data_IF_485982980488
#
_entry.id   IF_485982980488
#
_cell.length_a   1.000
_cell.length_b   1.000
_cell.length_c   1.000
_cell.angle_alpha   90.00
_cell.angle_beta   90.00
_cell.angle_gamma   90.00
#
_symmetry.space_group_name_H-M   'P 1'
#
loop_
_entity.id
_entity.type
_entity.pdbx_description
1 polymer ?
#
# COMPACT_ATOMS: atom_id res chain seq x y z
N UNK A 1 4.15 -15.06 10.82
CA UNK A 1 3.16 -14.22 11.11
C UNK A 1 3.79 -12.98 11.80
N UNK A 2 5.25 -13.02 12.71
CA UNK A 2 5.54 -12.17 13.13
C UNK A 2 6.34 -11.18 12.31
N UNK A 3 7.27 -11.60 11.24
CA UNK A 3 7.96 -11.32 9.92
C UNK A 3 6.90 -9.95 9.55
N UNK A 4 5.30 -10.70 8.85
CA UNK A 4 4.41 -10.14 8.48
C UNK A 4 3.98 -8.15 9.13
N UNK A 5 3.70 -8.49 11.02
CA UNK A 5 3.32 -8.08 11.86
C UNK A 5 4.18 -6.54 11.27
N UNK A 6 5.81 -6.97 10.97
CA UNK A 6 6.75 -5.66 11.35
C UNK A 6 6.63 -5.42 9.38
N UNK A 7 6.81 -6.20 8.34
CA UNK A 7 7.05 -6.01 6.96
C UNK A 7 5.45 -5.10 6.15
N UNK A 8 4.37 -6.12 6.65
CA UNK A 8 3.71 -5.51 5.52
C UNK A 8 3.10 -3.76 6.25
N UNK A 9 3.59 -3.39 7.13
CA UNK A 9 3.14 -1.87 7.30
C UNK A 9 4.44 -0.70 6.79
N UNK A 10 5.31 -1.47 7.67
CA UNK A 10 6.93 -1.36 6.98
C UNK A 10 6.94 -0.96 5.22
N UNK A 11 6.77 -1.78 4.48
CA UNK A 11 6.98 -1.79 2.75
C UNK A 11 5.60 -0.50 2.45
N UNK A 12 4.27 -1.03 2.82
CA UNK A 12 3.04 -0.13 2.81
C UNK A 12 3.36 1.57 2.82
N UNK A 13 4.25 2.02 3.91
CA UNK A 13 4.78 2.88 4.17
C UNK A 13 5.61 3.61 3.21
N UNK A 14 6.59 2.76 2.66
CA UNK A 14 7.74 2.99 1.57
C UNK A 14 7.03 2.92 0.58
N UNK A 15 6.45 2.19 0.05
CA UNK A 15 5.74 2.32 -1.07
C UNK A 15 4.31 3.75 -1.41
N UNK A 16 4.34 4.28 0.13
CA UNK A 16 3.41 5.42 0.17
C UNK A 16 4.19 6.43 -0.26
N UNK A 17 5.41 6.18 0.56
CA UNK A 17 6.43 7.69 0.44
C UNK A 17 7.02 7.53 -1.29
N UNK A 18 7.31 6.27 -1.65
CA UNK A 18 7.45 6.10 -3.02
C UNK A 18 6.24 7.16 -3.51
N UNK A 19 4.85 6.52 -4.15
CA UNK A 19 4.10 6.86 -4.90
C UNK A 19 4.02 8.36 -4.96
N UNK A 20 3.91 9.17 -3.59
CA UNK A 20 3.85 10.42 -3.27
C UNK A 20 4.70 11.34 -3.59
N UNK A 21 6.02 10.87 -3.22
CA UNK A 21 7.13 11.75 -3.13
C UNK A 21 8.06 11.50 -4.68
N UNK A 22 8.06 10.60 -5.74
CA UNK A 22 8.57 10.25 -6.69
C UNK A 22 7.71 9.65 -7.87
N UNK A 23 7.24 8.95 -7.68
CA UNK A 23 6.15 8.35 -9.17
C UNK A 23 4.82 9.30 -9.28
N UNK A 24 4.53 10.34 -8.39
CA UNK A 24 3.26 11.17 -8.40
C UNK A 24 3.95 12.57 -9.22
N UNK A 25 5.05 12.76 -9.01
CA UNK A 25 5.67 13.99 -9.01
C UNK A 25 6.49 14.00 -10.00
N UNK A 26 7.21 13.26 -10.50
CA UNK A 26 8.38 13.26 -11.68
C UNK A 26 7.45 13.57 -13.15
N UNK A 27 8.09 13.87 -13.90
CA UNK A 27 7.35 13.94 -15.35
C UNK A 27 8.42 13.39 -16.33
N UNK A 28 7.49 12.85 -16.79
CA UNK A 28 7.83 12.00 -18.23
C UNK A 28 8.12 12.53 -19.33
N UNK A 29 9.30 12.74 -19.85
CA UNK A 29 9.47 13.70 -21.08
C UNK A 29 8.80 13.17 -22.42
N UNK A 30 8.64 13.65 -23.34
CA UNK A 30 8.25 13.75 -24.47
C UNK A 30 9.06 13.03 -25.30
N UNK A 31 8.97 11.98 -25.96
CA UNK A 31 9.87 10.98 -26.89
C UNK A 31 9.29 11.51 -27.93
N UNK A 32 10.15 12.00 -29.59
CA UNK A 32 9.78 11.42 -30.67
C UNK A 32 9.71 10.11 -31.19
N UNK A 33 8.31 10.20 -31.64
CA UNK A 33 7.71 9.03 -32.48
C UNK A 33 7.13 7.83 -31.62
N UNK A 34 6.91 8.27 -30.18
CA UNK A 34 6.31 7.47 -29.46
C UNK A 34 4.61 8.29 -29.02
N UNK A 35 3.80 7.27 -28.90
CA UNK A 35 2.32 7.49 -28.30
C UNK A 35 1.78 7.46 -27.21
N UNK A 36 2.85 7.88 -26.61
CA UNK A 36 3.25 7.99 -24.39
C UNK A 36 2.56 9.02 -24.15
N UNK A 37 1.75 9.49 -22.95
CA UNK A 37 1.48 10.31 -22.45
C UNK A 37 3.34 10.81 -21.14
N UNK A 38 3.12 12.52 -21.63
CA UNK A 38 4.33 13.04 -21.44
C UNK A 38 3.51 14.33 -20.15
N UNK A 39 4.19 14.42 -18.96
CA UNK A 39 3.71 15.11 -18.20
C UNK A 39 4.36 14.19 -16.58
N UNK A 40 3.54 15.14 -16.21
CA UNK A 40 3.25 14.47 -14.60
C UNK A 40 2.41 13.25 -14.33
N UNK A 41 2.82 12.16 -13.54
CA UNK A 41 1.50 11.35 -13.87
C UNK A 41 -0.12 11.33 -12.98
N UNK A 42 0.02 12.14 -11.59
CA UNK A 42 -0.83 12.30 -11.14
C UNK A 42 -1.38 13.63 -11.77
N UNK A 43 -1.03 14.55 -12.40
CA UNK A 43 -1.64 15.83 -13.11
C UNK A 43 -2.56 15.01 -14.51
N UNK A 44 -1.82 13.92 -14.90
CA UNK A 44 -2.43 13.13 -16.25
C UNK A 44 -3.79 12.42 -16.27
N UNK A 45 -3.55 12.16 -14.32
CA UNK A 45 -4.28 11.01 -14.14
C UNK A 45 -5.87 11.91 -13.82
N UNK A 46 -5.43 13.24 -13.04
CA UNK A 46 -6.30 14.17 -12.90
C UNK A 46 -7.34 15.03 -13.78
N UNK A 47 -6.35 15.16 -14.98
CA UNK A 47 -6.72 16.23 -15.79
C UNK A 47 -6.40 16.05 -17.58
N UNK A 48 -6.35 15.00 -17.61
CA UNK A 48 -5.65 14.35 -18.66
C UNK A 48 -6.22 15.29 -20.30
N UNK A 49 -6.96 16.45 -20.08
CA UNK A 49 -7.28 17.51 -21.41
C UNK A 49 -6.48 18.38 -21.54
N UNK A 50 -5.61 18.65 -20.32
CA UNK A 50 -4.68 19.67 -20.17
C UNK A 50 -3.21 19.31 -21.08
N UNK A 51 -3.22 17.97 -21.00
CA UNK A 51 -1.90 16.82 -21.78
C UNK A 51 -2.79 16.67 -23.01
N UNK A 52 -3.33 17.03 -24.08
CA UNK A 52 -4.15 16.43 -24.93
C UNK A 52 -4.70 15.30 -24.77
N UNK A 53 -5.02 14.97 -23.56
CA UNK A 53 -5.92 12.89 -23.44
C UNK A 53 -6.96 13.31 -22.50
N UNK A 54 -8.05 11.88 -23.08
CA UNK A 54 -8.92 11.93 -22.60
C UNK A 54 -9.21 11.10 -21.50
N UNK A 55 -10.45 11.39 -20.68
CA UNK A 55 -10.60 10.91 -19.55
C UNK A 55 -11.57 9.47 -19.95
N UNK A 56 -10.73 8.21 -20.28
CA UNK A 56 -11.06 7.39 -20.15
C UNK A 56 -11.30 6.41 -18.61
N UNK A 57 -11.70 7.30 -17.84
CA UNK A 57 -12.14 5.99 -16.14
C UNK A 57 -13.39 5.65 -16.60
N UNK A 58 -13.89 4.76 -15.91
CA UNK A 58 -14.76 4.23 -15.41
C UNK A 58 -15.55 4.75 -14.22
N UNK A 59 -16.56 5.57 -14.07
CA UNK A 59 -17.47 5.90 -13.02
C UNK A 59 -17.98 4.61 -12.22
N UNK A 60 -17.48 4.12 -11.60
CA UNK A 60 -17.46 2.98 -10.27
C UNK A 60 -19.07 3.31 -9.62
N UNK A 61 -20.42 3.30 -9.37
CA UNK A 61 -21.07 2.93 -8.51
C UNK A 61 -21.03 2.15 -7.65
N UNK A 62 -22.14 2.22 -6.64
CA UNK A 62 -21.28 1.93 -4.89
C UNK A 62 -22.38 0.27 -4.98
N UNK A 63 -23.28 0.40 -6.23
CA UNK A 63 -24.03 -1.10 -6.47
C UNK A 63 -22.63 -1.95 -7.53
N UNK A 64 -22.17 -1.36 -7.79
CA UNK A 64 -21.45 -2.07 -9.12
C UNK A 64 -19.89 -2.54 -7.76
N UNK A 65 -20.05 -1.83 -6.72
CA UNK A 65 -18.70 -2.33 -5.56
C UNK A 65 -19.60 -2.97 -4.78
N UNK A 66 -20.74 -3.16 -4.86
CA UNK A 66 -21.39 -4.28 -4.18
C UNK A 66 -21.54 -5.72 -4.42
N UNK A 67 -21.79 -5.41 -6.20
CA UNK A 67 -21.74 -6.39 -7.20
C UNK A 67 -20.35 -7.13 -6.56
N UNK A 68 -18.84 -6.30 -6.97
CA UNK A 68 -17.92 -6.95 -7.15
C UNK A 68 -17.65 -7.56 -6.09
N UNK A 69 -17.88 -6.83 -4.36
CA UNK A 69 -17.22 -7.21 -3.05
C UNK A 69 -18.51 -8.82 -2.93
N UNK A 70 -19.36 -9.30 -3.74
CA UNK A 70 -20.00 -10.07 -3.13
C UNK A 70 -20.01 -11.51 -4.34
N UNK A 71 -19.19 -11.30 -5.39
CA UNK A 71 -18.70 -12.19 -6.50
C UNK A 71 -17.41 -12.46 -6.02
N UNK A 72 -16.41 -11.26 -5.34
CA UNK A 72 -15.00 -11.97 -5.04
C UNK A 72 -15.47 -12.56 -3.46
N UNK A 73 -16.32 -12.18 -2.72
CA UNK A 73 -15.78 -12.99 -1.65
C UNK A 73 -15.17 -11.85 -0.14
N UNK A 74 -14.76 -11.18 -1.15
CA UNK A 74 -13.34 -10.06 -0.28
C UNK A 74 -13.53 -9.09 1.05
N UNK A 75 -15.64 -9.31 1.24
CA UNK A 75 -15.91 -8.79 2.32
C UNK A 75 -15.88 -10.05 3.61
N UNK A 76 -15.88 -11.41 2.91
CA UNK A 76 -15.77 -12.15 4.21
C UNK A 76 -14.44 -12.85 4.45
N UNK A 77 -13.59 -12.30 3.96
CA UNK A 77 -12.32 -12.33 4.88
C UNK A 77 -12.05 -11.72 5.09
N UNK A 78 -10.74 -12.27 6.48
CA UNK A 78 -11.18 -11.35 7.20
C UNK A 78 -10.06 -9.84 7.03
N UNK A 79 -10.23 -8.52 7.48
CA UNK A 79 -9.19 -7.62 7.06
C UNK A 79 -7.73 -7.49 7.04
N UNK A 80 -7.19 -8.51 8.37
CA UNK A 80 -5.86 -8.78 8.79
C UNK A 80 -5.63 -9.98 8.68
N UNK A 81 -4.45 -10.04 8.14
CA UNK A 81 -3.81 -11.41 7.58
C UNK A 81 -3.64 -12.06 9.41
N UNK A 82 -3.27 -11.21 10.40
CA UNK A 82 -2.72 -11.61 11.81
C UNK A 82 -4.54 -11.52 12.55
N UNK A 83 -4.36 -12.67 13.23
CA UNK A 83 -5.36 -12.94 14.64
C UNK A 83 -5.22 -11.60 15.51
N UNK A 84 -6.67 -11.27 16.22
CA UNK A 84 -6.27 -10.02 16.98
C UNK A 84 -5.36 -10.63 18.50
N UNK A 85 -5.65 -11.17 18.47
CA UNK A 85 -4.58 -12.12 19.78
C UNK A 85 -3.40 -11.78 20.03
N UNK A 86 -2.74 -12.57 18.14
CA UNK A 86 -1.22 -12.44 17.59
C UNK A 86 -1.23 -11.06 17.83
N UNK A 87 -1.57 -10.06 16.96
CA UNK A 87 -1.61 -8.70 16.75
C UNK A 87 -1.46 -7.73 18.02
N UNK A 88 -2.31 -8.12 19.08
CA UNK A 88 -2.30 -7.40 20.42
C UNK A 88 -1.12 -7.86 21.21
N UNK A 89 -0.64 -9.05 21.26
CA UNK A 89 0.96 -9.34 21.73
C UNK A 89 1.72 -8.71 21.12
N UNK A 90 1.64 -8.81 20.08
CA UNK A 90 3.10 -7.77 19.07
C UNK A 90 3.04 -6.16 19.50
N UNK A 91 1.64 -5.92 19.04
CA UNK A 91 1.77 -4.40 19.63
C UNK A 91 1.95 -3.64 20.81
N UNK A 92 1.70 -4.59 22.15
CA UNK A 92 1.96 -4.97 23.14
C UNK A 92 4.08 -4.53 23.67
N UNK A 93 3.96 -5.81 22.58
CA UNK A 93 5.86 -5.43 22.65
C UNK A 93 6.60 -4.23 21.96
N UNK A 94 5.77 -4.14 20.90
CA UNK A 94 6.10 -3.12 19.94
C UNK A 94 5.17 -2.21 19.70
N UNK A 95 4.56 -1.00 20.44
CA UNK A 95 3.40 -0.45 20.26
C UNK A 95 3.26 0.78 18.96
N UNK A 96 5.02 1.17 18.54
CA UNK A 96 4.79 2.25 17.55
C UNK A 96 5.22 1.58 16.31
N UNK A 97 5.04 0.52 16.01
CA UNK A 97 5.84 -0.48 14.75
C UNK A 97 6.05 0.33 13.27
N UNK A 98 5.27 1.16 13.40
CA UNK A 98 4.98 2.26 11.61
C UNK A 98 5.97 3.23 11.91
N UNK A 99 6.79 3.32 13.14
CA UNK A 99 7.71 4.15 13.37
C UNK A 99 9.01 3.33 12.85
N UNK A 100 9.17 2.36 12.37
CA UNK A 100 10.45 1.63 12.52
C UNK A 100 10.84 1.90 11.03
N UNK A 101 12.20 1.83 10.34
CA UNK A 101 12.88 1.95 9.47
C UNK A 101 13.41 0.88 9.02
N UNK A 102 13.56 1.22 7.39
CA UNK A 102 14.06 0.04 6.87
C UNK A 102 15.17 -0.57 7.24
N UNK A 103 16.06 0.57 7.97
CA UNK A 103 17.73 -0.53 8.38
C UNK A 103 17.52 -0.93 10.10
N UNK A 104 16.32 -0.84 10.36
CA UNK A 104 15.94 -1.23 11.78
C UNK A 104 15.12 -2.82 11.80
N UNK A 105 14.73 -3.00 11.22
CA UNK A 105 13.57 -4.11 11.03
C UNK A 105 14.08 -5.36 11.26
N UNK A 106 15.39 -5.41 11.16
CA UNK A 106 16.02 -6.86 11.27
C UNK A 106 16.23 -7.10 13.07
N UNK A 107 16.24 -5.59 13.81
CA UNK A 107 16.51 -6.03 15.18
C UNK A 107 15.03 -5.57 15.74
N UNK A 108 13.90 -5.01 15.51
CA UNK A 108 12.71 -5.36 16.05
C UNK A 108 12.05 -6.51 15.42
N UNK A 109 11.91 -7.82 14.75
CA UNK A 109 11.92 -8.97 14.22
C UNK A 109 13.08 -9.83 15.28
N UNK A 110 14.14 -9.41 15.23
CA UNK A 110 14.88 -10.36 16.65
C UNK A 110 14.28 -10.07 18.03
N UNK A 111 13.92 -8.64 18.63
CA UNK A 111 13.22 -8.68 19.67
C UNK A 111 12.12 -9.36 19.83
N UNK A 112 10.88 -9.40 18.64
CA UNK A 112 10.11 -9.83 18.61
C UNK A 112 9.85 -11.39 18.78
N UNK A 113 11.12 -11.88 17.55
CA UNK A 113 11.17 -13.66 18.35
C UNK A 113 11.50 -14.10 19.54
N UNK A 114 12.60 -13.14 20.35
CA UNK A 114 12.76 -13.37 21.52
C UNK A 114 11.44 -13.32 22.56
N UNK A 115 11.15 -12.17 22.59
CA UNK A 115 10.07 -12.08 23.61
C UNK A 115 8.02 -12.64 23.53
N UNK A 116 8.13 -12.90 22.05
CA UNK A 116 6.89 -13.25 21.72
C UNK A 116 6.50 -14.88 21.96
N UNK A 117 5.77 -15.00 22.78
CA UNK A 117 5.01 -16.14 23.77
C UNK A 117 4.21 -16.58 23.22
N UNK A 118 3.32 -16.58 22.31
CA UNK A 118 2.22 -16.96 21.33
C UNK A 118 3.38 -17.77 20.54
N UNK A 119 3.11 -19.49 20.80
CA UNK A 119 3.18 -20.14 19.35
C UNK A 119 2.50 -19.73 18.43
N UNK A 120 3.37 -20.04 17.08
CA UNK A 120 2.85 -20.22 15.57
C UNK A 120 1.37 -21.11 15.83
#
# INVERSE_FOLDING_TARGET
MLLAFIMVPLIQKELDIFREKVWNTHRIRAQKDTLLPDGVPEHIYNFPEQYNLEECGFAVTEEQLQEAATESGVLQVPDDFLTEEFRAECERLIPDNDTIKPDEWTNAYLYLKEKCTLSM
#
